data_IF_255887514720
#
_entry.id   IF_255887514720
#
_cell.length_a   1.000
_cell.length_b   1.000
_cell.length_c   1.000
_cell.angle_alpha   90.00
_cell.angle_beta   90.00
_cell.angle_gamma   90.00
#
_symmetry.space_group_name_H-M   'P 1'
#
loop_
_entity.id
_entity.type
_entity.pdbx_description
1 polymer ?
#
# COMPACT_ATOMS: atom_id res chain seq x y z
N UNK A 1 14.78 3.21 13.59
CA UNK A 1 14.31 1.93 12.58
C UNK A 1 15.11 1.81 11.23
N UNK A 2 15.79 0.91 11.06
CA UNK A 2 16.66 0.52 9.95
C UNK A 2 15.40 0.35 8.65
N UNK A 3 15.68 1.57 7.41
CA UNK A 3 15.02 1.26 6.69
C UNK A 3 15.52 1.01 5.01
N UNK A 4 14.54 0.37 3.88
CA UNK A 4 15.09 0.46 2.88
C UNK A 4 13.69 0.64 1.69
N UNK A 5 13.81 1.28 0.85
CA UNK A 5 13.39 2.03 -0.42
C UNK A 5 12.85 0.46 -1.12
N UNK A 6 11.99 0.22 -1.40
CA UNK A 6 11.43 -1.25 -2.05
C UNK A 6 10.32 -0.99 -2.95
N UNK A 7 10.10 -1.99 -4.14
CA UNK A 7 9.33 -2.17 -5.11
C UNK A 7 8.08 -2.86 -4.89
N UNK A 8 7.02 -2.80 -4.13
CA UNK A 8 5.92 -3.24 -3.78
C UNK A 8 5.16 -3.35 -5.20
N UNK A 9 4.96 -4.96 -5.51
CA UNK A 9 3.90 -5.16 -6.89
C UNK A 9 2.53 -6.04 -6.30
N UNK A 10 1.43 -5.20 -6.70
CA UNK A 10 0.43 -5.50 -5.67
C UNK A 10 -0.60 -5.75 -7.22
N UNK A 11 -1.45 -6.93 -7.22
CA UNK A 11 -2.25 -7.00 -8.07
C UNK A 11 -3.73 -6.67 -7.63
N UNK A 12 -4.78 -5.54 -8.26
CA UNK A 12 -5.52 -5.50 -7.90
C UNK A 12 -6.71 -6.71 -8.08
N UNK A 13 -7.84 -7.30 -6.85
CA UNK A 13 -8.09 -8.32 -6.96
C UNK A 13 -9.78 -7.89 -7.17
N UNK A 14 -10.34 -8.64 -7.46
CA UNK A 14 -12.14 -8.47 -7.81
C UNK A 14 -13.04 -9.13 -6.30
N UNK A 15 -14.09 -8.60 -6.11
CA UNK A 15 -14.75 -9.64 -5.29
C UNK A 15 -14.78 -10.57 -5.34
N UNK A 16 -14.90 -11.74 -4.22
CA UNK A 16 -15.47 -13.44 -4.96
C UNK A 16 -16.69 -13.82 -3.90
N UNK A 17 -17.13 -14.63 -4.39
CA UNK A 17 -18.39 -15.46 -4.14
C UNK A 17 -18.04 -17.10 -4.51
N UNK A 18 -17.97 -17.38 -2.95
CA UNK A 18 -18.04 -19.10 -3.05
C UNK A 18 -19.62 -19.73 -3.38
N UNK A 19 -19.14 -20.89 -4.48
CA UNK A 19 -20.56 -21.32 -4.90
C UNK A 19 -20.84 -22.81 -4.27
N UNK A 20 -22.10 -23.01 -3.90
CA UNK A 20 -22.61 -24.95 -3.26
C UNK A 20 -22.02 -26.17 -4.62
N UNK A 21 -22.11 -25.46 -5.62
CA UNK A 21 -21.57 -26.43 -6.87
C UNK A 21 -21.19 -25.99 -8.10
N UNK A 22 -21.63 -26.56 -9.39
CA UNK A 22 -21.35 -25.88 -10.51
C UNK A 22 -22.70 -25.29 -10.87
N UNK A 23 -22.24 -24.44 -11.58
CA UNK A 23 -23.71 -23.74 -11.69
C UNK A 23 -24.47 -24.47 -12.81
N UNK A 24 -25.65 -24.27 -13.05
CA UNK A 24 -26.52 -24.62 -14.20
C UNK A 24 -25.88 -24.00 -15.58
N UNK A 25 -25.29 -24.36 -16.53
CA UNK A 25 -24.98 -23.28 -17.20
C UNK A 25 -23.74 -22.63 -17.04
N UNK A 26 -23.40 -21.49 -17.88
CA UNK A 26 -22.48 -20.68 -18.03
C UNK A 26 -22.16 -19.18 -17.19
N UNK A 27 -21.95 -18.45 -16.73
CA UNK A 27 -21.96 -16.98 -16.52
C UNK A 27 -21.42 -16.26 -17.63
N UNK A 28 -21.45 -15.88 -18.22
CA UNK A 28 -20.78 -14.75 -19.17
C UNK A 28 -20.06 -13.37 -18.47
N UNK A 29 -18.57 -13.49 -18.86
CA UNK A 29 -17.76 -11.98 -18.23
C UNK A 29 -18.61 -10.86 -18.49
N UNK A 30 -18.84 -9.55 -17.92
CA UNK A 30 -19.69 -8.58 -17.72
C UNK A 30 -21.20 -8.72 -17.86
N UNK A 31 -21.53 -9.99 -17.69
CA UNK A 31 -22.94 -9.98 -17.33
C UNK A 31 -23.08 -9.80 -15.92
N UNK A 32 -24.92 -9.28 -15.39
CA UNK A 32 -25.36 -8.78 -14.44
C UNK A 32 -26.18 -10.51 -13.89
N UNK A 33 -25.27 -10.63 -12.17
CA UNK A 33 -25.95 -11.68 -11.51
C UNK A 33 -26.74 -10.96 -10.54
N UNK A 34 -27.99 -12.08 -10.01
CA UNK A 34 -28.76 -11.62 -9.29
C UNK A 34 -29.29 -12.45 -7.90
N UNK A 35 -29.03 -11.89 -6.89
CA UNK A 35 -29.24 -12.83 -5.91
C UNK A 35 -31.20 -12.86 -5.37
N UNK A 36 -31.79 -14.04 -5.52
CA UNK A 36 -33.11 -14.03 -5.35
C UNK A 36 -33.33 -14.06 -4.35
N UNK A 37 -32.98 -13.63 -3.18
CA UNK A 37 -33.39 -13.50 -1.27
C UNK A 37 -32.81 -12.20 -1.27
N UNK A 38 -31.75 -11.86 -1.43
CA UNK A 38 -30.71 -10.76 -0.80
C UNK A 38 -30.80 -9.49 -1.94
N UNK A 39 -31.40 -9.76 -3.13
CA UNK A 39 -31.66 -8.93 -3.97
C UNK A 39 -30.40 -7.84 -4.45
N UNK A 40 -29.17 -8.36 -4.32
CA UNK A 40 -28.14 -7.99 -4.31
C UNK A 40 -27.74 -8.29 -6.02
N UNK A 41 -27.23 -6.91 -6.44
CA UNK A 41 -26.91 -7.33 -8.51
C UNK A 41 -25.65 -7.11 -8.23
N UNK A 42 -24.28 -8.07 -8.90
CA UNK A 42 -23.04 -7.73 -9.07
C UNK A 42 -22.66 -8.16 -10.63
N UNK A 43 -21.39 -7.44 -11.34
CA UNK A 43 -21.36 -7.69 -12.37
C UNK A 43 -20.13 -8.80 -12.31
N UNK A 44 -20.37 -10.21 -13.16
CA UNK A 44 -19.53 -10.85 -13.25
C UNK A 44 -18.37 -10.39 -14.12
N UNK A 45 -16.87 -11.05 -13.47
CA UNK A 45 -15.58 -10.99 -14.08
C UNK A 45 -15.43 -11.61 -15.04
N UNK A 46 -15.24 -13.10 -13.50
CA UNK A 46 -14.72 -14.50 -13.96
C UNK A 46 -15.51 -15.28 -13.48
N UNK A 47 -15.56 -16.62 -14.25
CA UNK A 47 -16.34 -17.60 -13.17
C UNK A 47 -15.18 -18.78 -13.00
N UNK A 48 -14.41 -19.29 -11.97
CA UNK A 48 -13.21 -20.23 -11.56
C UNK A 48 -14.03 -21.46 -11.25
N UNK A 49 -14.00 -22.18 -12.49
CA UNK A 49 -14.38 -23.74 -12.48
C UNK A 49 -13.80 -24.51 -11.18
N UNK A 50 -12.85 -24.55 -11.11
CA UNK A 50 -11.99 -25.17 -10.27
C UNK A 50 -12.30 -25.10 -8.90
N UNK A 51 -12.58 -23.31 -8.18
CA UNK A 51 -12.90 -23.73 -6.53
C UNK A 51 -13.98 -23.08 -6.67
N UNK A 52 -14.86 -23.08 -7.79
CA UNK A 52 -16.64 -22.92 -7.62
C UNK A 52 -16.51 -21.78 -6.87
N UNK A 53 -15.88 -20.54 -7.33
CA UNK A 53 -16.17 -19.31 -6.98
C UNK A 53 -16.46 -18.20 -8.38
N UNK A 54 -17.18 -17.25 -8.11
CA UNK A 54 -17.64 -16.49 -8.93
C UNK A 54 -16.83 -14.92 -8.83
N UNK A 55 -15.74 -14.56 -9.24
CA UNK A 55 -15.16 -12.97 -8.92
C UNK A 55 -16.49 -11.53 -9.82
N UNK A 56 -16.73 -10.81 -9.06
CA UNK A 56 -17.78 -10.33 -8.89
C UNK A 56 -17.14 -8.63 -8.99
N UNK A 57 -17.70 -8.06 -9.72
CA UNK A 57 -17.42 -5.99 -9.12
C UNK A 57 -18.79 -5.82 -9.12
N UNK A 58 -18.53 -4.24 -8.35
CA UNK A 58 -19.86 -3.11 -8.21
C UNK A 58 -21.30 -3.96 -7.53
N UNK A 59 -21.37 -4.73 -6.59
CA UNK A 59 -22.41 -4.92 -5.52
C UNK A 59 -22.96 -3.75 -5.26
N UNK A 60 -24.19 -3.71 -6.13
CA UNK A 60 -25.29 -2.86 -5.91
C UNK A 60 -26.47 -3.78 -4.94
N UNK A 61 -27.16 -3.03 -4.84
CA UNK A 61 -28.55 -2.72 -3.54
C UNK A 61 -29.44 -2.21 -4.46
N UNK A 62 -30.46 -2.69 -4.75
CA UNK A 62 -31.88 -2.44 -5.17
C UNK A 62 -32.92 -1.61 -4.05
N UNK A 63 -32.15 -0.67 -3.49
CA UNK A 63 -33.43 0.22 -2.52
C UNK A 63 -35.44 0.68 -2.94
N UNK A 64 -35.87 -0.37 -2.26
CA UNK A 64 -36.59 -0.54 -2.76
C UNK A 64 -38.00 0.69 -3.32
N UNK A 65 -38.80 0.46 -4.12
CA UNK A 65 -39.65 1.21 -4.55
C UNK A 65 -39.69 2.37 -5.66
N UNK A 66 -38.45 2.81 -5.99
CA UNK A 66 -37.81 3.85 -7.34
C UNK A 66 -37.27 3.69 -8.34
N UNK A 67 -36.60 2.18 -8.26
CA UNK A 67 -36.58 1.15 -9.24
C UNK A 67 -34.52 1.67 -9.23
N UNK A 68 -34.27 2.81 -8.37
CA UNK A 68 -32.86 3.09 -8.62
C UNK A 68 -32.47 1.83 -7.88
N UNK A 69 -30.90 1.90 -8.45
CA UNK A 69 -29.57 0.91 -7.83
C UNK A 69 -28.80 1.70 -7.04
N UNK A 70 -28.60 1.54 -5.88
CA UNK A 70 -27.36 2.36 -5.08
C UNK A 70 -26.21 1.16 -5.18
N UNK A 71 -24.81 1.75 -5.28
CA UNK A 71 -23.40 0.86 -4.94
C UNK A 71 -23.76 1.35 -3.33
N UNK A 72 -23.73 -0.07 -2.77
CA UNK A 72 -23.52 -0.19 -1.00
C UNK A 72 -22.12 -0.57 -0.71
N UNK A 73 -20.92 0.17 -0.49
CA UNK A 73 -19.97 -0.23 0.51
C UNK A 73 -19.93 -0.98 1.67
N UNK A 74 -21.39 -0.91 2.09
CA UNK A 74 -21.60 -2.03 3.21
C UNK A 74 -22.76 -2.73 3.49
N UNK A 75 -21.99 -4.06 3.86
CA UNK A 75 -22.10 -4.65 4.36
C UNK A 75 -24.19 -6.19 3.75
N UNK A 76 -24.55 -5.39 2.38
CA UNK A 76 -25.60 -6.03 1.90
C UNK A 76 -24.65 -7.22 1.21
N UNK A 77 -24.00 -8.30 1.40
CA UNK A 77 -23.70 -9.23 0.02
C UNK A 77 -24.36 -9.85 0.03
N UNK A 78 -24.48 -11.05 -1.00
CA UNK A 78 -25.39 -12.28 -1.00
C UNK A 78 -25.75 -12.85 -0.26
N UNK A 79 -26.95 -13.67 0.05
CA UNK A 79 -26.99 -14.17 1.58
C UNK A 79 -26.54 -15.90 1.31
N UNK A 80 -26.95 -16.55 1.99
CA UNK A 80 -26.43 -18.00 2.18
C UNK A 80 -27.37 -18.89 1.30
N UNK A 81 -26.93 -19.74 0.69
CA UNK A 81 -27.98 -20.56 0.10
C UNK A 81 -28.96 -19.75 -1.00
N UNK A 82 -28.68 -18.79 -1.08
CA UNK A 82 -29.52 -18.62 -2.66
C UNK A 82 -29.35 -19.15 -3.84
N UNK A 83 -30.55 -18.63 -4.62
CA UNK A 83 -30.10 -19.01 -6.11
C UNK A 83 -29.87 -17.68 -6.74
N UNK A 84 -28.55 -17.82 -7.81
CA UNK A 84 -28.00 -16.10 -8.57
C UNK A 84 -28.22 -16.54 -9.81
N UNK A 85 -28.86 -16.01 -10.25
CA UNK A 85 -29.22 -15.83 -11.60
C UNK A 85 -28.54 -15.17 -12.74
N UNK A 86 -27.85 -15.06 -13.93
CA UNK A 86 -27.74 -14.57 -14.72
C UNK A 86 -28.72 -14.04 -15.45
N UNK A 87 -28.05 -13.03 -15.70
CA UNK A 87 -29.47 -11.32 -16.46
C UNK A 87 -29.60 -11.88 -18.71
N UNK A 88 -28.35 -12.22 -18.68
CA UNK A 88 -28.20 -12.53 -20.30
C UNK A 88 -27.68 -13.62 -20.68
N UNK A 89 -27.01 -14.97 -19.61
CA UNK A 89 -26.95 -16.12 -20.05
C UNK A 89 -27.99 -17.34 -19.48
N UNK A 90 -28.82 -16.62 -18.40
CA UNK A 90 -29.73 -17.55 -17.63
C UNK A 90 -29.52 -18.90 -16.86
N UNK A 91 -27.96 -18.68 -16.62
CA UNK A 91 -27.33 -19.36 -15.73
C UNK A 91 -28.03 -19.21 -14.54
N UNK A 92 -27.46 -20.64 -13.53
CA UNK A 92 -28.34 -20.37 -12.23
C UNK A 92 -27.33 -21.06 -11.41
N UNK A 93 -26.54 -20.51 -10.28
CA UNK A 93 -26.26 -21.15 -9.22
C UNK A 93 -26.72 -20.66 -7.79
N UNK A 94 -25.84 -21.55 -7.04
CA UNK A 94 -26.43 -21.48 -5.66
C UNK A 94 -25.62 -20.99 -4.87
N UNK A 95 -25.69 -19.82 -4.09
CA UNK A 95 -24.22 -19.64 -3.17
C UNK A 95 -24.06 -20.78 -1.84
N UNK A 96 -23.08 -20.58 -1.23
CA UNK A 96 -22.38 -21.57 -0.25
C UNK A 96 -23.39 -21.52 0.97
N UNK A 97 -23.35 -22.54 2.15
CA UNK A 97 -24.28 -22.87 3.14
C UNK A 97 -23.25 -21.95 3.97
N UNK A 98 -22.24 -21.52 3.85
CA UNK A 98 -21.37 -20.74 4.71
C UNK A 98 -21.13 -19.85 3.85
N UNK A 99 -21.41 -18.38 3.29
CA UNK A 99 -21.01 -17.30 2.47
C UNK A 99 -20.07 -16.72 2.75
N UNK A 100 -18.76 -17.42 1.90
CA UNK A 100 -17.64 -16.60 2.05
C UNK A 100 -18.00 -15.42 0.76
N UNK A 101 -18.15 -14.82 1.37
CA UNK A 101 -18.13 -13.18 0.44
C UNK A 101 -16.44 -12.15 1.15
N UNK A 102 -15.64 -12.54 0.00
CA UNK A 102 -14.47 -11.68 0.15
C UNK A 102 -14.33 -10.68 -0.79
N UNK A 103 -15.00 -9.00 -0.07
CA UNK A 103 -14.46 -7.92 -0.73
C UNK A 103 -12.79 -7.68 -1.29
N UNK A 104 -12.88 -7.39 -2.58
CA UNK A 104 -11.62 -7.28 -3.22
C UNK A 104 -11.43 -5.90 -3.09
N UNK A 105 -9.99 -5.63 -3.52
CA UNK A 105 -9.87 -3.91 -3.47
C UNK A 105 -10.43 -3.21 -4.49
N UNK A 106 -11.07 -3.68 -5.48
CA UNK A 106 -11.55 -3.02 -6.79
C UNK A 106 -13.01 -2.32 -5.74
N UNK A 107 -13.78 -3.13 -4.98
CA UNK A 107 -14.47 -2.37 -4.41
C UNK A 107 -14.84 -1.74 -2.99
N UNK A 108 -13.31 -2.46 -2.47
CA UNK A 108 -12.57 -1.61 -1.24
C UNK A 108 -12.47 -0.04 -1.90
N UNK A 109 -12.07 0.14 -2.85
CA UNK A 109 -11.28 1.44 -3.57
C UNK A 109 -9.90 1.23 -2.83
N UNK A 110 -9.44 0.69 -1.50
CA UNK A 110 -8.58 0.62 -1.20
C UNK A 110 -7.56 -0.67 -1.68
N UNK A 111 -5.99 -0.48 -0.96
CA UNK A 111 -5.41 -2.16 -1.06
C UNK A 111 -4.85 -2.01 0.31
N UNK A 112 -4.36 -3.41 0.75
CA UNK A 112 -3.62 -3.35 1.73
C UNK A 112 -2.19 -3.57 1.30
N UNK A 113 -1.48 -3.03 2.71
CA UNK A 113 -0.26 -2.69 2.40
C UNK A 113 0.31 -3.22 3.74
N UNK A 114 1.61 -4.53 3.32
CA UNK A 114 1.90 -5.02 4.74
C UNK A 114 2.62 -3.86 5.87
N UNK A 115 2.29 -4.16 7.11
CA UNK A 115 2.62 -3.81 8.44
C UNK A 115 4.39 -3.14 8.17
N UNK A 116 5.24 -3.77 7.70
CA UNK A 116 6.36 -3.31 7.72
C UNK A 116 6.49 -2.40 6.89
N UNK A 117 5.36 -1.43 6.03
CA UNK A 117 5.99 -0.37 5.38
C UNK A 117 4.91 0.67 6.10
N UNK A 118 5.99 1.58 6.46
CA UNK A 118 6.29 2.97 6.82
C UNK A 118 5.63 4.06 6.59
N UNK A 119 5.86 4.13 5.20
CA UNK A 119 5.50 4.92 4.06
C UNK A 119 5.68 4.71 2.63
N UNK A 120 4.46 5.51 1.27
CA UNK A 120 4.31 4.94 0.55
C UNK A 120 4.98 6.43 -0.07
N UNK A 121 5.72 6.97 -1.35
CA UNK A 121 7.20 7.51 -1.91
C UNK A 121 6.33 8.17 -3.17
N UNK A 122 5.53 7.02 -4.05
CA UNK A 122 4.80 7.19 -5.17
C UNK A 122 4.43 5.91 -5.87
N UNK A 123 3.56 6.01 -6.66
CA UNK A 123 2.39 5.11 -7.05
C UNK A 123 3.14 5.05 -8.69
N UNK A 124 3.55 4.11 -9.43
CA UNK A 124 3.86 4.64 -10.88
C UNK A 124 2.68 4.66 -11.38
N UNK A 125 2.61 5.35 -12.06
CA UNK A 125 1.28 5.81 -12.91
C UNK A 125 0.76 4.59 -14.07
N UNK A 126 -0.47 4.03 -14.20
CA UNK A 126 -0.97 3.20 -14.75
C UNK A 126 -1.13 3.42 -16.12
N UNK A 127 -0.27 2.23 -17.06
CA UNK A 127 -0.39 3.08 -18.03
C UNK A 127 -0.46 1.35 -18.59
N UNK A 128 -2.16 1.80 -19.65
CA UNK A 128 -2.45 0.53 -20.25
C UNK A 128 -1.54 1.00 -21.83
N UNK A 129 -1.33 2.25 -21.95
CA UNK A 129 -0.37 2.49 -22.81
C UNK A 129 1.31 2.52 -23.20
N UNK A 130 1.79 1.68 -21.81
CA UNK A 130 2.67 1.15 -22.67
C UNK A 130 3.05 0.11 -23.50
N UNK A 131 1.78 -0.26 -23.89
CA UNK A 131 1.43 -1.45 -25.15
C UNK A 131 1.28 -0.44 -26.31
N UNK A 132 0.53 0.43 -26.01
CA UNK A 132 -0.03 1.59 -26.91
C UNK A 132 1.27 2.60 -27.45
N UNK A 133 2.38 2.56 -26.58
CA UNK A 133 3.52 3.70 -26.76
C UNK A 133 4.09 3.24 -28.55
N UNK A 134 3.25 3.48 -29.01
CA UNK A 134 3.82 3.54 -30.22
C UNK A 134 4.43 4.80 -30.70
N UNK A 135 5.63 4.73 -31.63
CA UNK A 135 6.30 5.60 -31.96
C UNK A 135 5.50 6.51 -32.80
N UNK A 136 4.02 6.28 -32.53
CA UNK A 136 3.86 7.92 -33.24
C UNK A 136 2.67 8.63 -32.12
N UNK A 137 2.99 8.36 -30.57
CA UNK A 137 2.14 8.84 -29.85
C UNK A 137 3.03 10.34 -29.45
N UNK A 138 2.23 11.05 -29.63
CA UNK A 138 2.70 12.66 -29.42
C UNK A 138 3.31 12.73 -28.14
N UNK A 139 3.42 12.02 -26.94
CA UNK A 139 4.61 11.91 -25.80
C UNK A 139 6.02 11.48 -26.57
N UNK A 140 5.84 10.16 -27.25
CA UNK A 140 7.07 9.82 -27.34
C UNK A 140 7.87 10.50 -28.62
N UNK A 141 7.56 10.94 -29.38
CA UNK A 141 7.47 12.34 -30.62
C UNK A 141 8.40 13.45 -29.63
N UNK A 142 7.43 14.01 -28.56
CA UNK A 142 7.94 15.39 -27.83
C UNK A 142 8.93 14.63 -27.33
N UNK A 143 9.56 13.50 -26.24
CA UNK A 143 10.13 13.42 -26.15
C UNK A 143 11.80 12.65 -26.82
N UNK A 144 11.45 12.35 -28.19
CA UNK A 144 12.42 12.15 -28.73
C UNK A 144 12.94 13.70 -29.94
N UNK A 145 11.79 14.57 -29.92
CA UNK A 145 12.67 15.57 -30.19
C UNK A 145 13.44 16.79 -28.97
N UNK A 146 13.10 16.48 -27.76
CA UNK A 146 13.75 17.08 -26.88
C UNK A 146 15.08 16.38 -26.73
N UNK A 147 15.30 14.85 -26.47
CA UNK A 147 16.50 14.31 -26.80
C UNK A 147 17.61 14.70 -28.06
N UNK A 148 16.57 14.92 -29.42
CA UNK A 148 17.88 15.37 -29.98
C UNK A 148 18.22 16.99 -30.20
N UNK A 149 17.71 17.43 -29.27
CA UNK A 149 18.20 18.84 -28.81
C UNK A 149 19.53 19.32 -27.88
N UNK A 150 20.39 17.32 -27.57
CA UNK A 150 21.10 17.29 -26.12
C UNK A 150 22.68 17.70 -26.85
N UNK A 151 22.68 19.28 -27.12
CA UNK A 151 24.04 19.80 -27.39
C UNK A 151 24.32 21.04 -26.82
N UNK A 152 24.60 20.81 -25.51
CA UNK A 152 25.00 21.92 -25.12
C UNK A 152 24.94 21.93 -23.30
N UNK A 153 25.29 22.58 -22.97
CA UNK A 153 25.59 23.28 -21.42
C UNK A 153 24.79 22.56 -19.98
N UNK A 154 25.49 22.15 -18.88
CA UNK A 154 24.48 22.10 -17.91
C UNK A 154 23.40 22.18 -17.94
N UNK A 155 23.33 24.02 -17.76
CA UNK A 155 22.15 24.33 -17.65
C UNK A 155 20.82 23.57 -18.91
N UNK A 156 21.03 23.89 -19.91
CA UNK A 156 20.36 23.40 -20.94
C UNK A 156 20.04 22.41 -21.02
N UNK A 157 20.56 21.30 -20.30
CA UNK A 157 20.50 19.69 -19.83
C UNK A 157 19.05 19.96 -18.12
N UNK A 158 19.46 20.79 -17.40
CA UNK A 158 18.31 20.92 -16.23
C UNK A 158 17.14 21.73 -17.08
N UNK A 159 16.99 22.53 -17.63
CA UNK A 159 16.04 22.90 -18.33
C UNK A 159 14.82 21.86 -19.45
N UNK A 160 15.61 21.40 -19.59
CA UNK A 160 15.21 20.00 -20.26
C UNK A 160 14.50 19.06 -19.81
N UNK A 161 15.19 18.52 -18.76
CA UNK A 161 14.79 17.44 -17.86
C UNK A 161 13.54 18.16 -17.21
N UNK A 162 13.63 19.57 -16.36
CA UNK A 162 12.16 20.14 -15.94
C UNK A 162 11.08 19.71 -16.86
N UNK A 163 11.39 20.53 -18.26
CA UNK A 163 10.32 20.50 -19.42
C UNK A 163 10.06 18.99 -19.36
N UNK A 164 10.50 18.13 -19.35
CA UNK A 164 10.63 16.88 -19.55
C UNK A 164 9.24 16.12 -18.71
N UNK A 165 9.76 16.90 -17.23
CA UNK A 165 9.21 16.20 -16.28
C UNK A 165 7.70 16.95 -16.13
N UNK A 166 7.49 18.03 -16.85
CA UNK A 166 6.46 19.23 -16.84
C UNK A 166 5.44 18.28 -18.13
N UNK A 167 5.64 17.48 -19.07
CA UNK A 167 5.36 17.01 -20.21
C UNK A 167 4.65 15.86 -19.99
N UNK A 168 5.44 14.95 -18.71
CA UNK A 168 5.40 13.88 -18.06
C UNK A 168 3.76 14.08 -17.19
N UNK A 169 3.96 14.88 -16.16
CA UNK A 169 3.28 15.52 -15.41
C UNK A 169 1.82 15.77 -15.87
N UNK A 170 1.84 16.29 -17.13
CA UNK A 170 0.39 17.03 -18.16
C UNK A 170 -0.46 15.81 -18.98
N UNK A 171 0.73 14.78 -19.22
CA UNK A 171 0.06 13.60 -20.19
C UNK A 171 -0.09 11.98 -19.19
N UNK A 172 0.86 12.07 -18.39
CA UNK A 172 0.79 10.65 -17.50
C UNK A 172 1.06 11.17 -15.80
N UNK A 173 -0.14 12.20 -15.32
CA UNK A 173 -0.62 12.45 -13.68
C UNK A 173 -0.20 11.02 -12.72
N UNK A 174 0.78 11.85 -12.29
CA UNK A 174 1.14 10.83 -11.14
C UNK A 174 -0.19 10.17 -10.07
N UNK A 175 -0.60 8.93 -9.70
CA UNK A 175 -1.77 8.82 -9.23
C UNK A 175 -1.62 9.26 -8.00
N UNK A 176 -2.82 9.89 -7.43
CA UNK A 176 -2.87 10.93 -6.13
C UNK A 176 -3.56 9.62 -5.15
N UNK A 177 -2.54 9.58 -4.48
CA UNK A 177 -2.66 8.34 -3.16
C UNK A 177 -2.69 8.90 -1.46
N UNK A 178 -3.61 8.28 -0.70
CA UNK A 178 -3.00 8.56 0.52
C UNK A 178 -2.98 7.44 1.59
N UNK A 179 -2.11 7.15 2.52
CA UNK A 179 -1.96 6.37 3.21
C UNK A 179 -1.96 6.60 4.10
N UNK A 180 -2.58 5.20 5.17
CA UNK A 180 -2.40 5.15 6.62
C UNK A 180 -1.82 4.20 7.23
N UNK A 181 -0.87 4.58 7.81
CA UNK A 181 -0.24 3.46 8.61
C UNK A 181 -0.49 2.40 9.24
N UNK A 182 -1.25 3.26 10.42
CA UNK A 182 -2.12 2.62 11.67
C UNK A 182 -3.01 1.51 11.23
N UNK A 183 -3.87 1.77 10.04
CA UNK A 183 -4.84 1.00 9.31
C UNK A 183 -3.96 0.20 7.99
N UNK A 184 -3.33 0.05 7.90
CA UNK A 184 -2.27 -0.83 6.93
C UNK A 184 -2.66 -0.42 5.56
N UNK A 185 -3.72 0.55 4.58
CA UNK A 185 -4.58 0.77 3.93
C UNK A 185 -4.05 2.13 3.22
N UNK A 186 -3.87 1.67 1.79
CA UNK A 186 -3.50 2.88 0.26
C UNK A 186 -4.40 2.91 -0.19
N UNK A 187 -5.65 4.09 0.00
CA UNK A 187 -6.14 4.78 -0.78
C UNK A 187 -5.95 5.25 -2.16
N UNK A 188 -6.42 4.98 -3.02
CA UNK A 188 -5.78 5.69 -4.57
C UNK A 188 -7.30 5.93 -5.13
N UNK A 189 -6.86 7.76 -5.52
CA UNK A 189 -8.42 8.97 -5.83
C UNK A 189 -8.21 8.52 -7.29
N UNK A 190 -8.47 7.97 -7.97
CA UNK A 190 -8.75 7.02 -9.19
C UNK A 190 -10.18 6.80 -9.35
N UNK A 191 -10.09 6.69 -10.80
CA UNK A 191 -11.61 6.14 -11.56
C UNK A 191 -11.18 4.79 -11.66
N UNK A 192 -11.77 4.15 -10.87
CA UNK A 192 -11.51 2.40 -10.83
C UNK A 192 -12.92 2.30 -12.19
N UNK A 193 -12.09 1.16 -12.49
CA UNK A 193 -12.57 0.58 -13.57
C UNK A 193 -12.37 1.54 -15.33
N UNK A 194 -11.59 2.58 -15.16
CA UNK A 194 -11.52 3.15 -16.14
C UNK A 194 -9.45 3.80 -15.95
N UNK A 195 -9.36 3.60 -14.98
CA UNK A 195 -8.12 4.19 -15.10
C UNK A 195 -6.90 2.38 -14.25
N UNK A 196 -8.21 1.98 -13.23
CA UNK A 196 -7.46 0.50 -13.11
C UNK A 196 -8.55 -0.55 -12.92
N UNK A 197 -8.65 -1.34 -13.21
CA UNK A 197 -9.90 -2.70 -13.03
C UNK A 197 -8.82 -3.76 -12.61
N UNK A 198 -10.09 -4.44 -11.94
CA UNK A 198 -9.85 -6.42 -11.80
C UNK A 198 -8.41 -6.71 -12.48
N UNK A 199 -7.02 -7.31 -12.08
CA UNK A 199 -6.09 -7.94 -12.21
C UNK A 199 -5.08 -7.38 -12.84
N UNK A 200 -5.50 -5.96 -12.69
CA UNK A 200 -3.83 -4.82 -13.21
C UNK A 200 -3.35 -4.54 -11.87
N UNK A 201 -1.95 -4.41 -12.53
CA UNK A 201 -0.92 -4.53 -11.70
C UNK A 201 -0.39 -3.23 -10.83
N UNK A 202 -0.59 -2.28 -9.73
CA UNK A 202 -0.08 -1.63 -9.08
C UNK A 202 1.41 -1.53 -8.08
N UNK A 203 2.38 -0.57 -9.11
CA UNK A 203 3.91 -0.76 -8.58
C UNK A 203 3.82 0.29 -7.74
N UNK A 204 3.93 0.24 -6.00
CA UNK A 204 4.22 1.11 -5.62
C UNK A 204 5.63 1.32 -4.86
N UNK A 205 6.28 2.42 -5.07
CA UNK A 205 7.90 2.75 -4.41
C UNK A 205 7.29 3.14 -2.79
N UNK A 206 7.73 2.29 -2.04
CA UNK A 206 7.42 2.51 -0.98
C UNK A 206 9.43 2.19 0.31
N UNK A 207 8.89 3.18 1.88
CA UNK A 207 10.15 2.88 2.51
C UNK A 207 9.40 1.45 3.44
N UNK A 208 9.94 0.40 3.74
CA UNK A 208 9.99 -0.69 4.41
C UNK A 208 10.68 -0.35 5.61
N UNK A 209 10.47 -1.36 6.88
CA UNK A 209 11.11 -2.05 8.31
C UNK A 209 11.99 -2.91 7.45
N UNK A 210 13.36 -2.90 7.67
CA UNK A 210 14.07 -3.71 7.03
C UNK A 210 13.80 -5.27 8.48
N UNK A 211 13.62 -6.10 7.90
CA UNK A 211 13.69 -7.31 8.99
C UNK A 211 14.96 -7.98 9.63
N UNK A 212 15.23 -7.79 10.81
CA UNK A 212 16.66 -7.89 11.70
C UNK A 212 16.89 -9.58 11.40
N UNK A 213 15.88 -10.49 10.83
CA UNK A 213 15.78 -12.22 11.33
C UNK A 213 16.60 -12.47 9.58
N UNK A 214 15.92 -11.34 8.21
CA UNK A 214 16.86 -11.93 7.25
C UNK A 214 17.79 -11.35 6.91
N UNK A 215 18.28 -10.13 7.73
CA UNK A 215 19.27 -8.98 7.51
C UNK A 215 19.97 -8.88 8.93
N UNK A 216 20.94 -10.01 9.67
CA UNK A 216 21.63 -9.89 9.98
C UNK A 216 22.61 -8.43 10.86
N UNK A 217 22.95 -7.79 9.41
CA UNK A 217 23.71 -7.09 9.39
C UNK A 217 23.19 -5.80 9.94
N UNK A 218 22.12 -5.50 10.46
CA UNK A 218 21.25 -4.01 11.12
C UNK A 218 21.82 -4.21 12.56
N UNK A 219 21.88 -5.42 13.08
CA UNK A 219 22.71 -5.13 14.30
C UNK A 219 24.21 -5.04 14.26
N UNK A 220 24.72 -4.88 13.01
CA UNK A 220 26.27 -4.29 12.98
C UNK A 220 26.05 -2.70 13.36
N UNK A 221 25.08 -1.76 13.19
CA UNK A 221 24.92 -0.65 13.00
C UNK A 221 25.81 -0.14 14.34
N UNK A 222 26.29 1.26 13.97
CA UNK A 222 27.13 1.50 15.40
C UNK A 222 26.05 2.58 15.82
N UNK A 223 25.29 3.51 15.58
CA UNK A 223 24.22 4.04 16.14
C UNK A 223 23.61 3.35 17.08
N UNK A 224 23.08 1.99 16.49
CA UNK A 224 22.33 1.06 17.47
C UNK A 224 22.98 0.32 18.61
N UNK A 225 24.69 0.63 18.51
CA UNK A 225 25.68 0.21 19.47
C UNK A 225 25.64 0.95 20.52
N UNK A 226 25.56 2.41 20.30
CA UNK A 226 25.68 3.41 21.31
C UNK A 226 24.87 3.54 21.96
N UNK A 227 23.29 3.64 21.22
CA UNK A 227 22.10 3.47 21.88
C UNK A 227 22.09 2.84 22.70
N UNK A 228 21.87 1.60 22.25
CA UNK A 228 21.98 0.18 23.21
C UNK A 228 22.98 0.10 24.79
N UNK A 229 23.67 0.78 24.09
CA UNK A 229 25.28 0.81 25.38
C UNK A 229 24.71 1.94 26.18
N UNK A 230 23.96 3.05 25.59
CA UNK A 230 23.72 3.94 26.49
C UNK A 230 22.57 3.82 27.49
N UNK A 231 21.62 3.31 26.84
CA UNK A 231 20.56 2.71 27.92
C UNK A 231 20.97 1.58 29.17
N UNK A 232 21.80 0.81 28.75
CA UNK A 232 22.21 -0.23 29.59
C UNK A 232 22.74 0.76 31.10
N UNK A 233 24.06 1.76 30.25
CA UNK A 233 24.10 2.87 31.39
C UNK A 233 23.33 3.52 32.19
N UNK A 234 22.55 4.13 31.75
CA UNK A 234 21.12 4.27 32.00
C UNK A 234 20.35 3.37 33.42
N UNK A 235 20.35 2.13 32.76
CA UNK A 235 19.43 1.49 33.85
C UNK A 235 19.87 0.58 34.91
N UNK A 236 21.78 0.78 34.50
CA UNK A 236 22.85 0.67 35.57
C UNK A 236 23.09 1.32 36.67
N UNK A 237 23.04 2.78 35.83
CA UNK A 237 23.03 4.14 37.17
C UNK A 237 21.99 4.12 37.87
N UNK A 238 20.33 3.87 37.51
CA UNK A 238 19.18 3.56 37.88
C UNK A 238 19.93 2.61 39.12
N UNK A 239 19.99 1.64 38.92
CA UNK A 239 20.11 0.34 40.51
C UNK A 239 21.45 1.02 41.61
N UNK A 240 22.43 1.62 40.41
CA UNK A 240 23.17 2.37 41.92
C UNK A 240 23.16 3.45 42.42
N UNK A 241 22.15 3.80 42.06
CA UNK A 241 21.37 5.30 43.15
C UNK A 241 20.79 4.91 43.97
N UNK A 242 20.79 3.63 43.92
CA UNK A 242 20.11 3.02 45.90
C UNK A 242 21.06 2.64 46.36
N UNK A 243 22.67 2.07 46.08
CA UNK A 243 23.76 2.14 46.82
C UNK A 243 25.04 3.59 46.94
N UNK A 244 24.30 4.64 46.91
CA UNK A 244 25.01 6.14 46.44
C UNK A 244 25.75 6.27 48.27
N UNK A 245 26.65 6.53 47.56
CA UNK A 245 28.04 6.62 49.62
C UNK A 245 27.74 5.76 50.09
N UNK A 246 27.46 4.69 49.54
CA UNK A 246 28.31 3.07 50.35
C UNK A 246 29.77 2.72 49.97
N UNK A 247 30.99 2.75 50.74
CA UNK A 247 32.13 2.72 50.26
C UNK A 247 32.61 1.10 50.52
N UNK A 248 32.66 0.85 49.16
CA UNK A 248 33.25 -0.57 48.83
C UNK A 248 34.73 -1.07 49.77
N UNK A 249 34.94 -2.34 50.36
CA UNK A 249 36.13 -2.69 50.56
C UNK A 249 37.03 -1.84 49.54
N UNK A 250 37.85 -1.12 50.03
CA UNK A 250 39.06 -0.35 48.98
C UNK A 250 39.09 1.03 49.16
N UNK A 251 37.90 1.53 49.74
CA UNK A 251 37.61 3.11 49.45
C UNK A 251 37.42 3.40 48.76
N UNK A 252 37.01 2.89 47.35
CA UNK A 252 35.70 2.72 46.29
C UNK A 252 34.66 3.44 46.53
N UNK A 253 34.17 4.53 46.59
CA UNK A 253 32.50 5.02 46.47
C UNK A 253 32.02 5.04 45.17
N UNK A 254 30.77 4.73 45.25
CA UNK A 254 30.02 4.20 43.81
C UNK A 254 28.91 5.36 43.57
N UNK A 255 28.76 5.78 42.60
CA UNK A 255 28.90 7.15 42.42
C UNK A 255 27.39 6.71 41.16
N UNK A 256 26.18 6.09 41.37
CA UNK A 256 25.19 6.01 40.60
C UNK A 256 24.36 7.09 39.58
N UNK A 257 24.70 8.57 40.64
CA UNK A 257 23.63 9.24 40.46
C UNK A 257 24.70 9.80 38.82
N UNK A 258 25.98 10.42 38.76
CA UNK A 258 26.41 10.91 38.13
C UNK A 258 26.55 9.31 36.46
N UNK A 259 26.90 8.70 36.85
CA UNK A 259 26.51 7.47 35.85
C UNK A 259 25.22 7.63 34.84
N UNK A 260 24.16 7.83 35.41
CA UNK A 260 22.44 7.87 35.60
C UNK A 260 22.68 9.50 34.20
N UNK A 261 22.92 10.16 35.17
CA UNK A 261 23.18 11.87 34.57
C UNK A 261 23.96 11.55 33.77
N UNK A 262 24.43 11.67 32.96
CA UNK A 262 26.17 11.71 32.09
C UNK A 262 24.67 10.35 30.98
N UNK A 263 24.76 9.46 31.48
CA UNK A 263 23.81 8.36 30.55
C UNK A 263 22.61 9.04 29.38
N UNK A 264 21.90 9.87 30.64
CA UNK A 264 20.87 10.98 29.41
C UNK A 264 21.31 11.93 29.05
N UNK A 265 22.25 12.72 29.21
CA UNK A 265 22.87 13.72 28.49
C UNK A 265 23.37 12.88 27.24
N UNK A 266 24.28 11.98 27.11
CA UNK A 266 24.66 10.90 25.96
C UNK A 266 23.31 10.51 25.17
N UNK A 267 22.29 10.25 25.60
CA UNK A 267 20.98 9.65 25.16
C UNK A 267 20.65 10.72 23.98
N UNK A 268 20.62 11.97 24.68
CA UNK A 268 19.72 13.45 23.99
C UNK A 268 20.76 13.90 23.01
N UNK A 269 21.73 13.50 23.04
CA UNK A 269 22.60 14.29 21.86
C UNK A 269 22.53 12.63 21.11
N UNK A 270 22.67 11.86 21.33
CA UNK A 270 22.50 10.18 20.02
C UNK A 270 21.58 10.78 19.44
N UNK A 271 19.93 11.15 20.13
CA UNK A 271 19.01 10.77 19.70
C UNK A 271 18.70 12.04 18.64
N UNK A 272 19.20 13.82 18.77
CA UNK A 272 19.43 14.67 17.99
C UNK A 272 20.45 14.29 16.62
N UNK A 273 21.32 13.31 17.30
CA UNK A 273 22.37 12.99 15.86
C UNK A 273 21.58 12.21 14.91
N UNK A 274 20.89 11.45 15.23
CA UNK A 274 19.66 10.62 14.63
C UNK A 274 18.64 11.34 14.01
N UNK A 275 18.08 12.02 14.47
CA UNK A 275 16.97 13.31 13.58
C UNK A 275 18.13 14.02 12.37
N UNK A 276 18.76 14.64 12.92
CA UNK A 276 19.47 15.36 11.82
C UNK A 276 20.51 14.34 10.74
N UNK A 277 20.45 13.29 11.05
CA UNK A 277 21.30 12.23 10.20
C UNK A 277 20.29 10.89 9.14
N UNK A 278 19.47 10.85 9.48
CA UNK A 278 18.70 9.89 9.33
C UNK A 278 16.89 10.71 9.04
N UNK A 279 16.99 11.89 9.21
CA UNK A 279 15.43 13.07 8.79
C UNK A 279 15.73 12.50 7.16
N UNK A 280 14.48 12.19 6.57
CA UNK A 280 14.30 12.37 4.95
C UNK A 280 14.81 13.53 4.81
N UNK A 281 15.14 14.02 3.76
CA UNK A 281 15.12 15.47 3.21
C UNK A 281 13.58 15.56 2.93
N UNK A 282 13.22 16.70 3.60
CA UNK A 282 11.90 17.57 3.02
C UNK A 282 11.54 17.60 1.56
N UNK A 283 10.87 17.06 0.93
CA UNK A 283 10.60 16.31 -0.31
C UNK A 283 10.05 17.95 -0.48
N UNK A 284 10.52 18.72 -0.76
CA UNK A 284 9.41 20.10 -1.16
C UNK A 284 8.25 19.70 -2.18
N UNK A 285 6.95 19.28 -1.78
CA UNK A 285 5.91 19.97 -1.91
C UNK A 285 5.63 21.53 -2.53
N UNK A 286 6.18 21.37 -3.50
CA UNK A 286 5.80 22.84 -4.09
C UNK A 286 4.15 22.35 -4.33
N UNK A 287 3.19 23.17 -4.26
CA UNK A 287 1.92 22.91 -4.20
C UNK A 287 1.63 23.57 -5.50
#
# INVERSE_FOLDING_TARGET
>A
DATENTYLKHQITGSTLKLAGAPSGTFTDGEKITGGTSGVQATVHEYHSANTTIRFKNPEVKFGGDGNTYYSNTTTTFSTNETLTGESSGATATTHTSTVVTIGDFDNQYIEVPEAVIGIRRIMPFSDDITNSSMFSVKYQWALNEVHGLHGDLLSHEMKKQHLNLINDMFSGSPIFRYNRHADKLWLDITWGEDADIDHWVIVEADRIIDPASFADIWGDMFLKQYATLLLKKQWGQNLIKYEGMQLPGGLTLNGRQLYDDAVAEIQTIEEQMQLRYELPVDHLIG
#
